data_IF_771357146785
#
_entry.id   IF_771357146785
#
_cell.length_a   1.000
_cell.length_b   1.000
_cell.length_c   1.000
_cell.angle_alpha   90.00
_cell.angle_beta   90.00
_cell.angle_gamma   90.00
#
_symmetry.space_group_name_H-M   'P 1'
#
loop_
_entity.id
_entity.type
_entity.pdbx_description
1 polymer ?
#
# COMPACT_ATOMS: atom_id res chain seq x y z
N UNK A 1 11.49 -6.37 11.48
CA UNK A 1 9.86 -6.26 10.74
C UNK A 1 9.31 -4.83 11.75
N UNK A 2 8.91 -3.72 11.12
CA UNK A 2 8.45 -2.74 11.57
C UNK A 2 6.58 -2.60 11.36
N UNK A 3 6.37 -2.78 12.51
CA UNK A 3 4.72 -2.81 12.73
C UNK A 3 4.09 -1.32 12.94
N UNK A 4 2.64 -1.80 12.82
CA UNK A 4 2.13 -0.48 13.33
C UNK A 4 2.00 0.47 14.61
N UNK A 5 2.43 -0.71 15.66
CA UNK A 5 2.78 0.06 16.73
C UNK A 5 4.19 1.29 16.89
N UNK A 6 4.83 0.75 15.70
CA UNK A 6 6.41 1.86 15.45
C UNK A 6 6.13 3.33 15.20
N UNK A 7 4.66 3.44 14.16
CA UNK A 7 3.63 4.14 13.88
C UNK A 7 2.80 5.22 14.95
N UNK A 8 2.39 4.29 15.87
CA UNK A 8 1.40 4.77 16.84
C UNK A 8 2.28 5.16 17.98
N UNK A 9 3.76 4.75 18.49
CA UNK A 9 4.10 4.99 19.37
C UNK A 9 5.14 6.40 18.92
N UNK A 10 4.90 7.09 18.04
CA UNK A 10 5.71 8.07 17.48
C UNK A 10 7.18 7.81 17.76
N UNK A 11 7.82 6.69 17.15
CA UNK A 11 8.95 5.48 17.38
C UNK A 11 9.86 5.65 15.76
N UNK A 12 9.18 6.39 14.58
CA UNK A 12 9.86 6.12 13.63
C UNK A 12 11.25 6.58 13.12
N UNK A 13 11.72 7.82 13.99
CA UNK A 13 12.93 8.27 13.84
C UNK A 13 13.86 7.58 14.78
N UNK A 14 13.11 7.41 15.85
CA UNK A 14 14.39 5.97 16.69
C UNK A 14 14.23 5.02 15.64
N UNK A 15 13.52 3.93 15.11
CA UNK A 15 14.08 2.95 14.31
C UNK A 15 14.73 3.07 13.39
N UNK A 16 14.92 4.41 11.92
CA UNK A 16 15.69 4.68 11.39
C UNK A 16 16.94 4.98 12.08
N UNK A 17 16.94 5.69 13.13
CA UNK A 17 18.66 5.57 13.90
C UNK A 17 18.89 4.47 14.66
N UNK A 18 18.51 3.58 14.70
CA UNK A 18 18.64 2.34 15.55
C UNK A 18 19.09 1.48 13.76
N UNK A 19 18.21 1.26 13.02
CA UNK A 19 18.42 0.68 11.43
C UNK A 19 20.19 1.49 11.05
N UNK A 20 20.64 2.70 11.16
CA UNK A 20 21.47 3.05 10.63
C UNK A 20 22.43 3.10 11.62
N UNK A 21 22.40 2.86 12.66
CA UNK A 21 23.63 2.20 14.02
C UNK A 21 23.99 0.93 14.05
N UNK A 22 23.23 -0.06 13.21
CA UNK A 22 23.27 -1.52 13.36
C UNK A 22 23.44 -1.95 12.23
N UNK A 23 23.25 -1.32 10.89
CA UNK A 23 23.62 -1.67 9.43
C UNK A 23 21.94 -2.77 9.38
N UNK A 24 21.04 -2.77 9.90
CA UNK A 24 19.97 -4.08 9.94
C UNK A 24 19.03 -3.39 9.11
N UNK A 25 18.54 -4.29 7.89
CA UNK A 25 17.43 -3.70 7.29
C UNK A 25 16.19 -3.81 7.54
N UNK A 26 14.99 -2.53 7.48
CA UNK A 26 14.06 -2.42 7.86
C UNK A 26 12.97 -3.16 6.55
N UNK A 27 11.89 -3.92 7.45
CA UNK A 27 10.85 -4.77 6.47
C UNK A 27 9.44 -4.20 7.11
N UNK A 28 8.75 -2.86 7.13
CA UNK A 28 7.67 -2.48 6.68
C UNK A 28 6.43 -3.88 6.96
N UNK A 29 5.46 -3.33 8.05
CA UNK A 29 4.27 -3.87 7.48
C UNK A 29 3.44 -2.96 6.63
N UNK A 30 2.54 -3.77 6.24
CA UNK A 30 1.48 -2.76 5.81
C UNK A 30 1.09 -1.53 6.38
N UNK A 31 0.75 -1.72 7.97
CA UNK A 31 0.42 -0.88 8.97
C UNK A 31 1.69 -0.25 9.68
N UNK A 32 3.05 -0.38 8.99
CA UNK A 32 4.15 0.17 9.98
C UNK A 32 4.74 0.25 8.37
N UNK A 33 4.27 0.95 7.47
CA UNK A 33 4.47 1.66 5.83
C UNK A 33 4.87 3.21 6.10
N UNK A 34 5.75 3.59 5.69
CA UNK A 34 6.08 5.02 6.14
C UNK A 34 7.18 5.01 7.40
N UNK A 35 7.32 3.85 8.58
CA UNK A 35 8.03 4.09 9.51
C UNK A 35 10.05 4.21 9.28
N UNK A 36 9.73 4.02 8.09
CA UNK A 36 11.21 3.77 7.33
C UNK A 36 10.26 4.71 5.97
N UNK A 37 11.64 5.67 5.16
CA UNK A 37 11.14 6.18 3.66
C UNK A 37 11.74 4.92 2.75
N UNK A 38 10.72 5.11 2.14
CA UNK A 38 10.92 3.96 0.81
C UNK A 38 12.18 4.25 0.13
N UNK A 39 13.07 5.25 0.07
CA UNK A 39 13.69 6.02 -0.63
C UNK A 39 14.98 5.49 0.12
N UNK A 40 14.75 5.40 1.79
CA UNK A 40 16.03 4.91 2.59
C UNK A 40 16.77 3.48 2.09
N UNK A 41 17.94 3.71 1.79
CA UNK A 41 19.00 2.39 1.46
C UNK A 41 18.66 1.27 2.31
N UNK A 42 18.18 1.12 3.94
CA UNK A 42 17.97 0.29 4.65
C UNK A 42 16.54 -0.38 4.47
N UNK A 43 15.70 0.14 3.48
CA UNK A 43 14.28 0.11 3.34
C UNK A 43 14.28 -1.21 2.26
N UNK A 44 14.22 -2.42 2.92
CA UNK A 44 14.33 -3.43 2.11
C UNK A 44 12.72 -4.26 1.38
N UNK A 45 11.85 -3.75 1.25
CA UNK A 45 10.80 -3.83 1.07
C UNK A 45 9.66 -4.40 2.24
N UNK A 46 8.52 -4.51 1.70
CA UNK A 46 7.35 -5.45 2.75
C UNK A 46 7.47 -6.30 2.30
N UNK A 47 7.01 -7.41 3.26
CA UNK A 47 6.84 -8.81 3.17
C UNK A 47 5.40 -9.13 2.58
N UNK A 48 4.99 -10.34 2.66
CA UNK A 48 3.71 -10.69 2.86
C UNK A 48 2.96 -11.01 1.24
N UNK A 49 1.83 -12.34 1.26
CA UNK A 49 1.11 -12.78 0.51
C UNK A 49 0.50 -11.68 -0.62
N UNK A 50 0.24 -11.02 -0.12
CA UNK A 50 -0.94 -9.78 -1.29
C UNK A 50 0.01 -7.98 -1.29
N UNK A 51 0.30 -7.57 -0.36
CA UNK A 51 1.26 -6.12 -0.05
C UNK A 51 2.19 -6.69 0.10
N UNK A 52 2.87 -6.75 -0.96
CA UNK A 52 4.55 -7.54 -0.69
C UNK A 52 5.17 -6.56 -2.48
N UNK A 53 6.56 -6.40 -1.66
CA UNK A 53 7.68 -6.40 -3.27
C UNK A 53 8.33 -7.17 -3.23
N UNK A 54 8.45 -7.93 -4.23
CA UNK A 54 9.02 -9.11 -4.41
C UNK A 54 10.41 -9.42 -3.60
N UNK A 55 11.63 -8.25 -3.66
CA UNK A 55 12.77 -7.80 -3.17
C UNK A 55 12.13 -8.17 -1.63
N UNK A 56 11.39 -7.43 -0.94
CA UNK A 56 11.07 -7.96 0.42
C UNK A 56 10.90 -9.46 0.60
N UNK A 57 9.98 -10.36 0.39
CA UNK A 57 9.89 -11.44 0.26
C UNK A 57 11.63 -12.29 -0.31
N UNK A 58 12.01 -11.80 -0.80
CA UNK A 58 13.25 -12.83 -1.13
C UNK A 58 14.52 -12.20 0.18
N UNK A 59 14.64 -10.82 0.16
CA UNK A 59 15.12 -10.51 1.70
C UNK A 59 14.62 -11.28 2.94
N UNK A 60 13.33 -11.23 2.78
CA UNK A 60 13.10 -11.86 4.50
C UNK A 60 13.62 -13.57 4.58
N UNK A 61 12.93 -14.20 3.21
CA UNK A 61 13.55 -15.71 2.56
C UNK A 61 14.88 -15.25 3.10
N UNK A 62 15.87 -14.66 2.71
CA UNK A 62 17.49 -14.66 2.73
C UNK A 62 18.13 -14.54 4.36
N UNK A 63 17.52 -14.26 5.68
CA UNK A 63 17.07 -13.92 6.70
C UNK A 63 17.41 -14.68 7.46
N UNK A 64 18.50 -14.62 8.38
CA UNK A 64 18.26 -15.72 9.77
C UNK A 64 17.62 -15.18 11.03
N UNK A 65 17.39 -14.01 10.99
CA UNK A 65 17.23 -13.73 12.20
C UNK A 65 16.45 -12.44 12.37
N UNK A 66 15.58 -12.27 12.77
CA UNK A 66 13.80 -11.35 12.93
C UNK A 66 13.94 -10.72 13.88
N UNK A 67 13.76 -9.21 14.30
CA UNK A 67 13.57 -8.31 15.03
C UNK A 67 11.97 -7.90 14.81
N UNK A 68 10.93 -8.27 15.54
CA UNK A 68 9.71 -7.72 15.13
C UNK A 68 9.42 -6.92 16.27
N UNK A 69 8.97 -5.37 15.93
CA UNK A 69 8.84 -4.39 16.53
C UNK A 69 7.04 -4.16 16.46
N UNK A 70 6.30 -4.10 17.09
CA UNK A 70 4.95 -3.23 16.98
C UNK A 70 4.08 -4.22 16.29
N UNK A 71 4.23 -5.00 15.96
CA UNK A 71 3.45 -6.05 14.76
C UNK A 71 2.79 -7.44 15.45
N UNK A 72 1.31 -7.69 15.09
CA UNK A 72 1.14 -8.70 15.66
C UNK A 72 1.15 -9.88 14.32
N UNK A 73 1.87 -10.28 13.64
CA UNK A 73 2.09 -11.30 12.66
C UNK A 73 0.82 -11.72 11.71
N UNK A 74 0.32 -11.31 11.17
CA UNK A 74 -1.26 -10.98 10.53
C UNK A 74 -0.81 -12.18 9.45
N UNK A 75 -1.94 -13.19 9.29
CA UNK A 75 -1.04 -14.12 8.89
C UNK A 75 -1.16 -13.59 6.61
N UNK A 76 -1.52 -12.26 6.41
CA UNK A 76 -1.39 -11.82 5.25
C UNK A 76 -0.14 -11.61 5.24
N UNK A 77 0.93 -11.21 6.13
CA UNK A 77 1.88 -11.02 6.67
C UNK A 77 3.27 -11.85 6.31
N UNK A 78 3.10 -13.16 6.86
CA UNK A 78 3.57 -14.52 7.40
C UNK A 78 2.92 -15.21 6.25
N UNK A 79 2.12 -15.80 5.68
CA UNK A 79 1.46 -16.46 5.02
C UNK A 79 1.21 -18.25 5.98
N UNK A 80 2.16 -18.88 5.32
CA UNK A 80 2.52 -20.31 6.34
C UNK A 80 3.25 -19.85 7.09
N UNK A 81 3.40 -19.77 8.64
CA UNK A 81 4.30 -20.14 9.75
C UNK A 81 5.41 -20.72 9.52
N UNK A 82 5.04 -21.94 9.19
CA UNK A 82 6.08 -22.92 8.65
C UNK A 82 7.41 -22.48 7.96
N UNK A 83 6.83 -21.93 6.89
CA UNK A 83 7.81 -20.98 5.86
C UNK A 83 8.45 -19.97 6.36
N UNK A 84 7.82 -19.39 7.15
CA UNK A 84 7.50 -17.89 7.46
C UNK A 84 8.66 -18.20 8.56
N UNK A 85 8.99 -19.16 9.33
CA UNK A 85 9.84 -19.16 10.72
C UNK A 85 10.82 -20.30 10.44
N UNK A 86 11.34 -21.00 8.89
CA UNK A 86 12.06 -21.50 8.97
C UNK A 86 13.33 -21.46 8.82
N UNK A 87 14.11 -21.68 9.93
CA UNK A 87 15.55 -21.66 9.39
C UNK A 87 15.91 -19.63 9.81
N UNK A 88 14.71 -18.94 10.62
CA UNK A 88 15.08 -17.62 11.87
C UNK A 88 15.04 -18.37 13.12
N UNK A 89 15.43 -16.55 13.39
CA UNK A 89 15.47 -16.39 15.29
C UNK A 89 14.74 -15.32 15.24
N UNK A 90 13.55 -15.46 16.24
CA UNK A 90 12.49 -14.09 16.28
C UNK A 90 12.89 -13.66 17.41
N UNK A 91 12.95 -12.22 17.62
CA UNK A 91 12.94 -11.30 18.64
C UNK A 91 11.45 -10.69 18.74
N UNK A 92 10.24 -10.53 19.53
CA UNK A 92 9.43 -10.08 19.39
C UNK A 92 9.28 -9.14 20.74
N UNK A 93 8.57 -7.54 19.82
CA UNK A 93 8.93 -6.43 20.95
C UNK A 93 6.75 -6.06 20.68
N UNK A 94 6.33 -6.18 21.50
CA UNK A 94 4.83 -5.44 21.70
C UNK A 94 4.41 -4.86 23.09
N UNK A 95 3.83 -4.16 23.14
CA UNK A 95 2.60 -3.67 24.24
C UNK A 95 1.64 -4.82 24.57
N UNK A 96 1.21 -5.34 23.92
CA UNK A 96 0.33 -6.19 24.44
C UNK A 96 0.76 -7.48 24.55
N UNK A 97 1.38 -8.29 25.98
CA UNK A 97 1.42 -9.30 26.41
C UNK A 97 1.03 -10.70 25.38
N UNK A 98 -0.50 -10.47 25.23
CA UNK A 98 -1.07 -11.70 24.72
C UNK A 98 -1.09 -11.71 23.33
N UNK A 99 0.32 -10.30 22.36
CA UNK A 99 0.29 -11.08 21.44
C UNK A 99 1.72 -12.03 21.05
N UNK A 100 2.24 -11.83 22.12
CA UNK A 100 3.56 -12.69 22.45
C UNK A 100 3.45 -13.89 22.46
N UNK A 101 3.80 -14.84 21.15
CA UNK A 101 3.69 -16.04 21.27
C UNK A 101 2.06 -16.58 20.43
N UNK A 102 1.36 -15.54 20.05
CA UNK A 102 0.10 -15.83 19.80
C UNK A 102 0.13 -16.60 18.13
N UNK A 103 1.32 -16.48 17.19
CA UNK A 103 1.18 -16.69 15.92
C UNK A 103 2.22 -18.10 15.90
N UNK A 104 3.34 -17.69 17.00
CA UNK A 104 4.57 -18.58 16.56
C UNK A 104 5.37 -18.10 17.83
N UNK A 105 6.13 -19.31 18.30
CA UNK A 105 7.04 -18.90 19.87
C UNK A 105 8.12 -18.35 19.84
N UNK A 106 8.68 -16.90 19.77
CA UNK A 106 9.61 -16.30 19.35
C UNK A 106 10.74 -17.19 20.44
N UNK A 107 11.89 -16.58 20.06
CA UNK A 107 12.89 -17.03 20.79
C UNK A 107 13.00 -16.48 22.25
N UNK A 108 12.69 -15.17 21.89
CA UNK A 108 12.22 -13.90 22.78
C UNK A 108 11.76 -13.03 22.89
N UNK A 109 10.58 -12.93 23.63
CA UNK A 109 9.28 -11.83 24.00
C UNK A 109 9.83 -11.02 24.68
N UNK A 110 9.14 -9.48 24.35
CA UNK A 110 9.96 -8.12 25.35
C UNK A 110 8.33 -7.49 25.37
N UNK A 111 7.66 -7.37 26.19
CA UNK A 111 6.63 -6.74 26.75
C UNK A 111 6.82 -5.29 27.05
N UNK A 112 6.33 -4.25 25.92
CA UNK A 112 7.07 -2.68 25.73
C UNK A 112 6.63 -1.96 24.64
N UNK A 113 5.96 -0.80 25.09
CA UNK A 113 6.01 0.15 24.21
C UNK A 113 6.91 -0.06 23.23
N UNK A 114 6.97 0.42 21.78
CA UNK A 114 7.93 0.00 20.61
C UNK A 114 8.98 1.69 21.05
N UNK A 115 8.56 2.75 21.32
CA UNK A 115 8.94 3.82 21.57
C UNK A 115 10.71 3.54 22.57
N UNK A 116 9.86 2.83 23.66
CA UNK A 116 10.36 2.83 25.14
C UNK A 116 11.93 1.55 24.68
N UNK A 117 10.96 1.03 24.20
CA UNK A 117 12.09 -0.48 23.40
C UNK A 117 13.22 0.34 22.15
N UNK A 118 12.92 0.95 21.43
CA UNK A 118 13.64 1.27 20.04
C UNK A 118 14.48 2.83 20.84
N UNK A 119 14.40 2.81 22.12
CA UNK A 119 14.65 4.14 22.42
C UNK A 119 16.45 3.37 23.32
N UNK A 120 15.84 2.65 24.19
CA UNK A 120 17.12 1.49 24.55
C UNK A 120 17.80 0.43 23.53
N UNK A 121 16.95 0.42 22.98
CA UNK A 121 18.02 -0.24 21.84
C UNK A 121 19.32 0.39 20.87
N UNK A 122 18.40 2.13 20.88
CA UNK A 122 19.66 2.93 20.08
C UNK A 122 20.72 2.88 21.03
N UNK A 123 20.04 3.45 22.29
CA UNK A 123 21.44 3.60 23.47
C UNK A 123 22.77 2.80 23.48
N UNK A 124 22.48 1.34 23.54
CA UNK A 124 23.19 0.00 23.84
C UNK A 124 23.52 0.19 22.48
N UNK A 125 22.54 0.48 21.38
CA UNK A 125 23.68 -0.25 19.93
C UNK A 125 24.60 0.77 19.69
N UNK A 126 24.60 2.11 20.09
CA UNK A 126 25.56 3.03 20.15
C UNK A 126 26.70 2.76 21.24
N UNK A 127 26.29 2.37 22.64
CA UNK A 127 27.49 2.02 23.58
C UNK A 127 28.44 0.89 22.80
N UNK A 128 27.51 0.09 22.09
CA UNK A 128 27.95 -1.23 21.30
C UNK A 128 29.08 -1.19 20.11
N UNK A 129 28.39 -0.21 18.99
CA UNK A 129 29.68 0.48 18.25
C UNK A 129 30.24 1.00 18.81
N UNK A 130 30.40 1.81 20.06
CA UNK A 130 31.66 2.77 20.39
C UNK A 130 32.57 1.54 21.08
N UNK A 131 32.62 0.92 21.64
CA UNK A 131 33.33 -0.48 22.25
C UNK A 131 33.90 -1.95 20.77
N UNK A 132 33.57 -1.61 19.85
CA UNK A 132 33.90 -2.54 18.61
C UNK A 132 33.09 -3.46 18.93
N UNK A 133 31.87 -4.07 19.40
CA UNK A 133 30.81 -4.96 19.29
C UNK A 133 30.06 -5.26 18.55
N UNK A 134 29.56 -4.28 17.60
CA UNK A 134 28.65 -4.31 16.55
C UNK A 134 29.39 -5.27 15.34
N UNK A 135 28.43 -6.49 15.25
CA UNK A 135 28.67 -6.73 14.07
C UNK A 135 28.38 -6.05 12.83
N UNK A 136 29.52 -6.66 12.18
CA UNK A 136 29.85 -5.55 10.44
C UNK A 136 28.21 -6.23 9.28
N UNK A 137 27.26 -5.15 9.31
CA UNK A 137 26.14 -5.48 8.57
C UNK A 137 26.55 -5.11 6.96
N UNK A 138 27.25 -4.64 6.39
CA UNK A 138 27.75 -3.84 5.15
C UNK A 138 27.42 -4.22 4.20
N UNK A 139 27.73 -5.61 3.88
CA UNK A 139 27.74 -7.22 2.98
C UNK A 139 25.94 -7.11 2.87
N UNK A 140 25.83 -7.71 3.89
CA UNK A 140 24.11 -7.80 4.15
C UNK A 140 23.30 -6.65 3.41
N UNK A 141 23.59 -5.80 4.20
CA UNK A 141 22.50 -4.17 3.76
C UNK A 141 22.48 -4.01 2.07
N UNK A 142 23.88 -4.14 1.84
CA UNK A 142 24.37 -4.09 0.31
C UNK A 142 23.43 -5.02 -0.52
N UNK A 143 23.44 -6.16 0.30
CA UNK A 143 22.56 -7.30 -0.72
C UNK A 143 21.58 -6.92 -1.02
N UNK A 144 20.61 -6.65 0.45
CA UNK A 144 19.27 -6.31 0.20
C UNK A 144 18.95 -5.26 -0.51
N UNK A 145 19.74 -3.56 -0.55
CA UNK A 145 19.63 -2.79 -1.23
C UNK A 145 19.73 -3.23 -2.67
N UNK A 146 20.85 -4.16 -3.46
CA UNK A 146 20.71 -4.96 -4.52
C UNK A 146 19.89 -5.54 -5.34
N UNK A 147 18.93 -6.00 -4.02
CA UNK A 147 17.81 -6.33 -4.44
C UNK A 147 16.52 -5.71 -5.06
N UNK A 148 16.48 -4.65 -3.77
CA UNK A 148 15.80 -3.28 -4.09
C UNK A 148 15.67 -2.77 -5.79
N UNK A 149 17.21 -2.34 -5.80
CA UNK A 149 17.78 -1.76 -7.18
C UNK A 149 17.40 -3.03 -8.43
N UNK A 150 17.19 -4.13 -8.21
CA UNK A 150 17.62 -5.28 -9.25
C UNK A 150 16.31 -5.28 -10.44
N UNK A 151 16.59 -5.15 -11.34
CA UNK A 151 15.60 -5.20 -12.30
C UNK A 151 14.78 -6.37 -12.04
N UNK A 152 15.38 -7.52 -12.02
CA UNK A 152 14.61 -9.21 -11.69
C UNK A 152 13.46 -9.05 -11.43
N UNK A 153 13.82 -8.45 -9.96
CA UNK A 153 12.49 -8.00 -8.77
C UNK A 153 11.66 -6.62 -9.01
N UNK A 154 11.45 -6.50 -9.76
CA UNK A 154 10.72 -5.03 -10.41
C UNK A 154 9.39 -5.62 -11.21
N UNK A 155 8.46 -5.46 -10.96
CA UNK A 155 7.17 -5.41 -11.61
C UNK A 155 7.46 -4.58 -13.06
N UNK A 156 6.41 -4.67 -14.17
CA UNK A 156 6.03 -4.04 -15.29
C UNK A 156 5.04 -3.03 -14.69
N UNK A 157 5.48 -1.75 -14.97
CA UNK A 157 4.18 -0.70 -14.72
C UNK A 157 3.72 0.13 -16.25
N UNK A 158 4.60 0.33 -16.89
CA UNK A 158 4.56 0.79 -18.35
C UNK A 158 3.29 0.20 -19.17
N UNK A 159 2.14 -0.11 -18.83
CA UNK A 159 0.86 -0.67 -20.19
C UNK A 159 0.20 0.28 -20.59
N UNK A 160 -0.18 0.34 -22.04
CA UNK A 160 -0.30 0.88 -22.70
C UNK A 160 -1.90 0.20 -23.10
N UNK A 161 -2.46 -0.83 -22.39
CA UNK A 161 -3.52 -1.57 -22.67
C UNK A 161 -5.26 -0.83 -22.28
N UNK A 162 -6.11 -0.84 -23.69
CA UNK A 162 -7.53 0.04 -23.01
C UNK A 162 -8.27 -1.36 -23.32
N UNK A 163 -8.88 -1.51 -22.00
CA UNK A 163 -9.25 -0.93 -20.75
C UNK A 163 -7.85 -0.81 -19.74
N UNK A 164 -7.38 0.05 -19.37
CA UNK A 164 -6.28 0.20 -18.75
C UNK A 164 -5.97 -0.91 -17.48
N UNK A 165 -4.54 -0.99 -17.63
CA UNK A 165 -4.20 -2.01 -16.22
C UNK A 165 -4.04 -1.19 -15.25
N UNK A 166 -4.23 -1.33 -14.08
CA UNK A 166 -3.79 -0.69 -12.71
C UNK A 166 -2.18 -0.24 -12.21
N UNK A 167 -1.52 -1.08 -12.96
CA UNK A 167 0.07 -1.10 -12.35
C UNK A 167 0.22 0.29 -13.45
N UNK A 168 -0.19 0.89 -14.54
CA UNK A 168 -0.25 1.97 -14.91
C UNK A 168 -0.62 3.40 -14.09
N UNK A 169 -1.78 3.04 -13.78
CA UNK A 169 -2.36 4.24 -12.83
C UNK A 169 -1.52 4.51 -11.94
N UNK A 170 -1.25 3.78 -11.10
CA UNK A 170 -0.28 3.73 -10.07
C UNK A 170 1.13 4.46 -10.19
N UNK A 171 1.64 3.83 -11.24
CA UNK A 171 2.90 4.67 -11.88
C UNK A 171 2.94 5.82 -11.71
N UNK A 172 1.62 6.16 -12.36
CA UNK A 172 1.43 8.05 -12.66
C UNK A 172 1.13 8.72 -11.08
N UNK A 173 0.49 8.10 -10.44
CA UNK A 173 0.69 8.21 -9.36
C UNK A 173 1.82 8.71 -8.47
N UNK A 174 2.33 7.97 -8.43
CA UNK A 174 3.87 7.80 -7.99
C UNK A 174 4.32 9.08 -8.34
N UNK A 175 4.59 9.49 -9.98
CA UNK A 175 5.44 10.21 -10.74
C UNK A 175 4.76 11.70 -10.36
N UNK A 176 3.22 11.55 -9.90
CA UNK A 176 2.83 13.07 -10.21
C UNK A 176 2.56 13.61 -8.65
N UNK A 177 2.26 12.40 -7.85
CA UNK A 177 1.95 13.25 -6.13
C UNK A 177 3.23 13.60 -5.54
N UNK A 178 4.19 13.09 -5.76
CA UNK A 178 5.66 13.52 -4.92
C UNK A 178 5.44 12.19 -3.59
N UNK A 179 6.74 12.98 -2.90
CA UNK A 179 7.18 12.27 -1.48
C UNK A 179 5.46 12.94 -0.29
N UNK A 180 5.48 14.21 -0.24
CA UNK A 180 4.50 14.31 0.84
C UNK A 180 2.91 14.12 0.63
N UNK A 181 2.79 13.50 -0.88
CA UNK A 181 1.15 12.79 -0.27
C UNK A 181 0.81 12.32 0.33
N UNK A 182 -0.36 12.02 1.38
CA UNK A 182 -0.80 10.69 2.20
C UNK A 182 -1.65 10.42 1.44
N UNK A 183 -1.36 8.90 1.63
CA UNK A 183 -2.32 8.06 0.79
C UNK A 183 -3.89 7.58 2.16
N UNK A 184 -4.83 7.55 1.21
CA UNK A 184 -6.03 6.82 2.45
C UNK A 184 -6.59 5.78 1.53
N UNK A 185 -6.85 4.63 2.35
CA UNK A 185 -7.24 3.40 1.61
C UNK A 185 -7.86 2.58 2.24
N UNK A 186 -9.19 1.52 1.98
CA UNK A 186 -9.39 0.47 2.78
C UNK A 186 -8.84 -1.05 2.18
N UNK A 187 -9.04 -1.68 1.37
CA UNK A 187 -8.98 -3.18 1.16
C UNK A 187 -9.30 -3.15 -0.50
N UNK A 188 -9.16 -4.24 -0.89
CA UNK A 188 -9.48 -4.97 -2.01
C UNK A 188 -8.44 -4.90 -2.97
N UNK A 189 -8.31 -5.06 -4.89
CA UNK A 189 -7.27 -4.96 -5.43
C UNK A 189 -6.60 -3.78 -5.41
N UNK A 190 -7.32 -2.54 -5.46
CA UNK A 190 -6.78 -1.40 -4.96
C UNK A 190 -6.05 -1.10 -4.01
N UNK A 191 -6.09 -1.61 -3.07
CA UNK A 191 -5.23 -1.63 -2.08
C UNK A 191 -4.38 -2.67 -1.98
N UNK A 192 -4.39 -3.54 -1.98
CA UNK A 192 -2.64 -4.48 -2.61
C UNK A 192 -2.30 -4.08 -3.74
N UNK A 193 -2.91 -3.49 -5.26
CA UNK A 193 -1.82 -3.25 -6.13
C UNK A 193 -1.47 -1.60 -5.68
N UNK A 194 -1.68 -0.76 -4.76
CA UNK A 194 -1.37 0.55 -4.04
C UNK A 194 0.01 -0.15 -3.33
N UNK A 195 -0.33 -1.35 -2.34
CA UNK A 195 0.93 -1.40 -1.64
C UNK A 195 1.98 -1.84 -2.29
N UNK A 196 1.78 -2.68 -3.92
CA UNK A 196 3.09 -2.90 -4.38
C UNK A 196 3.60 -2.20 -5.49
N UNK A 197 3.12 -0.77 -5.87
CA UNK A 197 3.13 -0.16 -6.63
C UNK A 197 3.11 1.28 -6.25
N UNK A 198 2.57 1.97 -5.27
CA UNK A 198 3.14 2.84 -4.48
C UNK A 198 4.41 3.45 -3.89
N UNK A 199 4.81 4.64 -3.33
CA UNK A 199 5.67 4.87 -2.41
C UNK A 199 5.08 5.53 -1.50
N UNK A 200 5.70 5.13 0.13
CA UNK A 200 5.59 6.11 1.22
C UNK A 200 7.07 6.56 1.93
N UNK A 201 6.78 7.88 1.94
CA UNK A 201 7.85 8.34 2.81
C UNK A 201 7.97 8.63 4.07
N UNK A 202 6.78 8.85 4.26
CA UNK A 202 6.79 9.31 5.96
C UNK A 202 5.37 8.92 6.99
N UNK A 203 5.94 8.42 8.04
CA UNK A 203 5.05 7.95 8.85
C UNK A 203 3.87 8.62 9.32
N UNK A 204 3.04 8.09 8.86
CA UNK A 204 0.75 8.28 8.77
C UNK A 204 0.97 8.90 7.84
N UNK A 205 1.23 8.47 6.31
CA UNK A 205 1.28 9.05 4.91
C UNK A 205 0.83 7.67 4.14
N UNK A 206 0.31 6.63 5.07
CA UNK A 206 -0.45 5.24 4.43
C UNK A 206 -1.72 5.51 5.30
N UNK A 207 -2.96 5.80 5.18
CA UNK A 207 -4.01 5.31 6.02
C UNK A 207 -4.92 4.45 5.59
N UNK A 208 -5.05 3.33 6.46
CA UNK A 208 -5.67 1.91 6.44
C UNK A 208 -6.58 1.66 7.63
N UNK A 209 -7.25 1.41 7.42
CA UNK A 209 -8.56 0.82 8.39
C UNK A 209 -7.98 -0.25 8.86
N UNK A 210 -6.61 -0.61 8.95
CA UNK A 210 -5.64 -2.12 9.70
C UNK A 210 -6.62 -3.39 9.82
N UNK A 211 -6.99 -4.15 10.32
CA UNK A 211 -7.33 -5.78 10.36
C UNK A 211 -8.90 -5.24 9.45
N UNK A 212 -10.07 -4.51 10.10
CA UNK A 212 -11.15 -5.26 9.62
C UNK A 212 -11.50 -5.04 7.83
N UNK A 213 -10.85 -4.13 7.50
CA UNK A 213 -11.23 -4.01 5.96
C UNK A 213 -11.93 -3.72 5.66
N UNK A 214 -13.44 -3.24 6.05
CA UNK A 214 -14.67 -2.69 5.41
C UNK A 214 -14.76 -2.06 4.63
N UNK A 215 -15.65 -2.21 3.64
CA UNK A 215 -15.95 -1.23 1.84
C UNK A 215 -16.49 0.00 2.54
N UNK A 216 -16.05 1.04 1.86
CA UNK A 216 -17.17 2.51 2.36
C UNK A 216 -16.23 3.08 3.26
N UNK A 217 -15.29 2.28 3.93
CA UNK A 217 -14.25 3.35 4.63
C UNK A 217 -13.70 4.41 4.20
N UNK A 218 -13.33 4.42 2.97
CA UNK A 218 -12.09 5.36 2.29
C UNK A 218 -12.61 6.89 2.27
N UNK A 219 -13.52 7.03 1.88
CA UNK A 219 -14.13 8.22 1.47
C UNK A 219 -14.29 9.26 2.87
N UNK A 220 -14.53 8.53 3.76
CA UNK A 220 -15.36 9.58 4.88
C UNK A 220 -13.85 9.22 5.88
N UNK A 221 -13.27 8.36 5.43
CA UNK A 221 -11.33 8.68 6.26
C UNK A 221 -10.64 9.64 5.68
N UNK A 222 -10.73 10.32 4.44
CA UNK A 222 -9.90 10.97 3.61
C UNK A 222 -10.93 12.75 4.13
N UNK A 223 -11.89 12.37 4.39
CA UNK A 223 -12.61 13.83 4.75
C UNK A 223 -12.25 14.37 6.39
N UNK A 224 -12.17 12.83 7.29
CA UNK A 224 -11.69 13.05 8.32
C UNK A 224 -10.07 13.28 8.36
N UNK A 225 -9.48 13.01 7.84
CA UNK A 225 -7.41 13.90 7.12
C UNK A 225 -7.61 14.94 7.04
N UNK A 226 -8.80 15.57 6.17
CA UNK A 226 -8.72 16.53 5.44
C UNK A 226 -9.05 17.76 6.79
N UNK A 227 -10.11 16.91 8.13
CA UNK A 227 -10.18 17.89 8.97
C UNK A 227 -9.66 17.82 9.65
N UNK A 228 -9.08 17.03 9.89
CA UNK A 228 -7.83 17.09 11.03
C UNK A 228 -6.34 17.73 11.04
N UNK A 229 -6.38 17.72 9.55
CA UNK A 229 -5.07 18.65 9.01
C UNK A 229 -5.16 19.37 7.63
N UNK A 230 -5.74 20.39 7.76
CA UNK A 230 -6.02 20.95 6.43
C UNK A 230 -4.93 21.27 5.89
N UNK A 231 -3.67 21.11 5.79
CA UNK A 231 -2.73 21.19 4.87
C UNK A 231 -2.09 20.20 4.21
N UNK A 232 -2.66 18.58 4.75
CA UNK A 232 -1.81 17.75 4.22
C UNK A 232 -2.39 17.46 2.58
N UNK A 233 -1.08 16.88 1.73
CA UNK A 233 -1.76 16.87 0.85
C UNK A 233 -2.71 15.20 0.42
N UNK A 234 -4.00 14.99 0.64
CA UNK A 234 -4.44 13.72 0.47
C UNK A 234 -4.87 13.40 -0.87
N UNK A 235 -4.69 11.73 -1.19
CA UNK A 235 -4.88 11.16 -2.18
C UNK A 235 -5.92 10.10 -1.86
N UNK A 236 -6.97 9.81 -2.01
CA UNK A 236 -7.84 8.76 -1.14
C UNK A 236 -7.66 7.72 -2.85
N UNK A 237 -7.58 6.29 -2.29
CA UNK A 237 -7.46 5.15 -3.68
C UNK A 237 -8.54 4.32 -3.25
N UNK A 238 -9.72 4.36 -3.92
CA UNK A 238 -10.46 3.03 -3.66
C UNK A 238 -11.24 2.25 -4.92
N UNK A 239 -11.31 1.01 -5.16
CA UNK A 239 -11.84 0.44 -5.93
C UNK A 239 -13.89 1.29 -6.39
N UNK A 240 -14.62 0.44 -7.02
CA UNK A 240 -15.59 1.20 -7.17
C UNK A 240 -16.58 0.71 -6.44
N UNK A 241 -16.57 -0.63 -5.40
CA UNK A 241 -17.66 -1.01 -4.84
C UNK A 241 -16.93 -0.16 -3.43
N UNK A 242 -16.03 -0.30 -2.74
CA UNK A 242 -15.73 1.09 -1.63
C UNK A 242 -16.36 2.29 -1.66
N UNK A 243 -16.01 2.84 -3.04
CA UNK A 243 -16.79 4.07 -3.28
C UNK A 243 -18.04 4.38 -3.01
N UNK A 244 -19.04 3.05 -4.15
CA UNK A 244 -19.90 3.40 -3.82
C UNK A 244 -20.94 3.15 -2.36
N UNK A 245 -19.91 2.04 -1.73
CA UNK A 245 -20.40 1.98 -0.38
C UNK A 245 -21.19 3.17 0.61
N UNK A 246 -20.61 4.40 0.29
CA UNK A 246 -20.27 5.52 1.17
C UNK A 246 -20.06 6.98 0.04
N UNK A 247 -20.85 6.75 -0.99
CA UNK A 247 -20.47 7.96 -1.87
C UNK A 247 -20.95 9.22 -1.52
N UNK A 248 -21.96 9.02 -1.32
CA UNK A 248 -23.08 10.57 -0.52
C UNK A 248 -22.21 11.21 0.71
N UNK A 249 -21.18 10.55 1.36
CA UNK A 249 -20.40 11.73 1.89
C UNK A 249 -19.27 12.35 1.45
N UNK A 250 -19.77 12.39 0.17
CA UNK A 250 -18.94 13.39 -0.78
C UNK A 250 -19.52 14.88 -0.46
N UNK A 251 -20.61 14.57 -0.69
CA UNK A 251 -21.91 15.98 -0.06
C UNK A 251 -21.03 16.79 0.87
N UNK A 252 -21.09 15.60 1.72
CA UNK A 252 -20.46 16.47 3.19
C UNK A 252 -18.75 17.23 2.80
N UNK A 253 -17.94 16.79 2.27
CA UNK A 253 -17.05 17.39 1.55
C UNK A 253 -17.14 18.41 0.74
N UNK A 254 -18.22 18.80 -0.11
CA UNK A 254 -18.85 19.71 -0.59
C UNK A 254 -18.96 20.67 0.27
N UNK A 255 -19.62 20.42 1.26
CA UNK A 255 -20.48 21.59 1.75
C UNK A 255 -19.39 22.18 2.89
N UNK A 256 -18.98 21.54 3.40
CA UNK A 256 -17.55 22.05 4.46
C UNK A 256 -16.07 22.07 3.88
N UNK A 257 -15.94 22.29 2.22
CA UNK A 257 -14.78 22.57 2.06
C UNK A 257 -14.00 21.53 2.06
N UNK A 258 -14.27 20.10 2.63
CA UNK A 258 -12.65 19.45 2.61
C UNK A 258 -12.94 18.52 1.43
N UNK A 259 -11.51 19.41 0.35
CA UNK A 259 -11.00 18.66 -0.57
C UNK A 259 -10.11 17.85 -0.16
N UNK A 260 -9.64 16.92 -1.16
CA UNK A 260 -8.96 16.03 -1.74
C UNK A 260 -9.07 15.67 -2.80
N UNK A 261 -8.17 14.61 -3.44
CA UNK A 261 -8.17 13.57 -4.52
C UNK A 261 -8.76 12.51 -4.33
N UNK A 262 -9.64 12.11 -4.74
CA UNK A 262 -10.22 10.12 -5.02
C UNK A 262 -9.54 9.62 -6.42
N UNK A 263 -8.73 8.98 -6.04
CA UNK A 263 -8.54 7.91 -7.65
C UNK A 263 -9.39 6.84 -7.66
N UNK A 264 -10.20 6.84 -8.25
CA UNK A 264 -10.90 5.86 -8.00
C UNK A 264 -10.62 4.82 -9.41
N UNK A 265 -10.24 3.60 -8.77
CA UNK A 265 -10.05 2.25 -9.76
C UNK A 265 -11.13 1.84 -10.29
N UNK A 266 -11.85 2.04 -11.61
CA UNK A 266 -12.73 1.45 -11.53
C UNK A 266 -12.84 0.36 -12.83
N UNK A 267 -13.09 -1.29 -11.92
CA UNK A 267 -12.79 -2.37 -13.12
C UNK A 267 -14.80 -2.90 -13.28
N UNK A 268 -16.11 -2.06 -12.33
CA UNK A 268 -17.25 -2.83 -12.31
C UNK A 268 -17.33 -3.71 -11.85
N UNK A 269 -15.96 -4.98 -10.45
CA UNK A 269 -16.58 -5.89 -10.39
C UNK A 269 -15.92 -6.26 -9.04
N UNK A 270 -16.09 -7.08 -8.05
CA UNK A 270 -15.57 -7.57 -6.77
C UNK A 270 -14.17 -8.35 -7.03
N UNK A 271 -13.26 -7.64 -7.67
CA UNK A 271 -12.04 -8.50 -8.57
C UNK A 271 -11.62 -9.45 -7.33
N UNK A 272 -11.02 -8.38 -6.02
CA UNK A 272 -10.40 -9.81 -5.19
C UNK A 272 -11.34 -11.15 -4.82
N UNK A 273 -12.35 -11.12 -4.80
CA UNK A 273 -13.28 -12.19 -4.08
C UNK A 273 -13.32 -12.88 -5.88
N UNK A 274 -13.27 -12.40 -7.08
CA UNK A 274 -13.24 -13.21 -8.23
C UNK A 274 -11.95 -13.66 -8.58
N UNK A 275 -11.08 -13.14 -8.12
CA UNK A 275 -9.30 -13.87 -7.93
C UNK A 275 -9.18 -15.21 -6.87
N UNK A 276 -9.83 -14.80 -5.56
CA UNK A 276 -9.54 -15.68 -4.76
C UNK A 276 -10.63 -16.61 -5.16
N UNK A 277 -11.85 -16.71 -5.81
CA UNK A 277 -12.70 -17.73 -5.66
C UNK A 277 -12.01 -19.25 -7.22
N UNK A 278 -11.51 -18.08 -8.40
CA UNK A 278 -10.47 -18.48 -9.02
C UNK A 278 -9.74 -19.27 -8.82
N UNK A 279 -8.71 -18.95 -7.60
CA UNK A 279 -7.81 -19.56 -6.83
C UNK A 279 -7.67 -21.25 -5.87
N UNK A 280 -9.12 -21.07 -5.96
CA UNK A 280 -9.68 -22.03 -5.17
C UNK A 280 -10.27 -23.55 -6.30
N UNK A 281 -10.15 -22.68 -7.73
CA UNK A 281 -10.95 -23.83 -8.91
C UNK A 281 -12.51 -23.49 -8.81
N UNK A 282 -13.39 -22.72 -8.13
CA UNK A 282 -14.68 -22.57 -7.93
C UNK A 282 -15.14 -22.83 -9.77
N UNK A 283 -15.68 -23.46 -9.96
CA UNK A 283 -16.84 -24.02 -10.80
C UNK A 283 -17.75 -22.82 -11.21
N UNK A 284 -18.26 -22.45 -10.28
CA UNK A 284 -18.67 -20.75 -9.89
C UNK A 284 -18.32 -19.55 -9.34
N UNK A 285 -18.56 -18.41 -10.13
CA UNK A 285 -18.63 -17.20 -9.40
C UNK A 285 -19.93 -16.78 -9.02
N UNK A 286 -20.20 -15.76 -7.74
CA UNK A 286 -21.41 -15.38 -7.85
C UNK A 286 -21.24 -14.15 -8.53
N UNK A 287 -22.28 -13.51 -9.21
CA UNK A 287 -22.35 -12.40 -9.96
C UNK A 287 -21.73 -10.88 -9.01
N UNK A 288 -20.32 -10.62 -9.53
CA UNK A 288 -19.90 -9.52 -8.28
C UNK A 288 -19.43 -8.62 -9.69
N UNK A 289 -20.11 -8.60 -10.89
CA UNK A 289 -19.80 -7.34 -11.85
C UNK A 289 -21.35 -6.54 -11.76
N UNK A 290 -20.89 -5.15 -11.99
CA UNK A 290 -22.28 -4.63 -11.92
C UNK A 290 -22.30 -4.15 -13.04
N UNK A 291 -23.32 -4.47 -14.01
CA UNK A 291 -23.68 -4.31 -15.13
C UNK A 291 -25.11 -3.64 -15.00
N UNK A 292 -25.28 -2.48 -15.73
CA UNK A 292 -26.84 -1.98 -15.38
C UNK A 292 -27.35 -1.94 -16.60
N UNK A 293 -27.87 -2.73 -17.27
CA UNK A 293 -28.88 -2.91 -18.83
C UNK A 293 -29.69 -1.80 -18.93
N UNK A 294 -30.61 -0.84 -17.39
CA UNK A 294 -31.51 0.10 -17.91
C UNK A 294 -30.85 1.29 -18.07
N UNK A 295 -29.43 1.23 -18.37
CA UNK A 295 -28.80 2.53 -18.62
C UNK A 295 -28.57 2.95 -19.91
N UNK A 296 -29.12 3.97 -20.98
CA UNK A 296 -29.20 4.31 -22.11
C UNK A 296 -27.90 3.85 -22.69
N UNK A 297 -27.22 3.71 -24.20
CA UNK A 297 -26.58 3.81 -24.39
C UNK A 297 -25.82 5.20 -24.51
N UNK A 298 -26.42 6.38 -24.93
CA UNK A 298 -26.74 7.96 -24.91
C UNK A 298 -26.29 8.39 -23.75
N UNK A 299 -25.96 7.86 -22.36
CA UNK A 299 -25.24 8.66 -21.02
C UNK A 299 -24.19 8.48 -21.04
N UNK A 300 -23.12 8.28 -22.07
CA UNK A 300 -21.84 8.37 -22.27
C UNK A 300 -21.29 7.53 -20.75
N UNK A 301 -21.57 6.52 -20.41
CA UNK A 301 -20.93 5.87 -19.64
C UNK A 301 -20.20 4.47 -20.64
N UNK A 302 -18.37 3.98 -20.34
CA UNK A 302 -18.29 3.15 -20.80
C UNK A 302 -19.17 1.39 -20.84
N UNK A 303 -19.31 0.95 -22.23
CA UNK A 303 -20.10 -0.16 -22.14
C UNK A 303 -19.73 -1.37 -21.10
N UNK A 304 -20.36 -1.70 -20.04
CA UNK A 304 -20.02 -2.81 -19.03
C UNK A 304 -19.96 -2.41 -17.84
N UNK A 305 -20.12 -0.74 -17.95
CA UNK A 305 -19.16 -0.24 -16.30
C UNK A 305 -20.96 0.10 -15.74
N UNK A 306 -21.71 -0.26 -15.02
CA UNK A 306 -22.96 -0.22 -14.78
C UNK A 306 -23.09 1.27 -13.93
N UNK A 307 -22.41 2.45 -13.63
CA UNK A 307 -22.91 3.33 -12.39
C UNK A 307 -21.88 4.45 -13.12
N UNK A 308 -22.40 5.22 -13.76
CA UNK A 308 -22.17 7.43 -13.99
C UNK A 308 -22.04 7.62 -12.78
N UNK A 309 -20.61 7.03 -11.98
CA UNK A 309 -19.71 8.39 -11.04
C UNK A 309 -19.62 9.34 -11.13
N UNK A 310 -19.09 10.01 -12.79
CA UNK A 310 -18.98 11.50 -12.90
C UNK A 310 -20.28 11.90 -12.48
N UNK A 311 -21.41 11.66 -13.02
CA UNK A 311 -22.85 12.11 -12.69
C UNK A 311 -23.13 12.28 -11.08
N UNK A 312 -23.08 11.32 -10.66
CA UNK A 312 -23.24 10.94 -9.12
C UNK A 312 -22.64 11.96 -8.55
N UNK A 313 -21.33 12.17 -8.71
CA UNK A 313 -20.41 13.09 -8.03
C UNK A 313 -20.76 14.42 -8.16
N UNK A 314 -21.13 14.95 -9.64
CA UNK A 314 -21.50 15.93 -9.97
C UNK A 314 -22.37 16.26 -8.68
N UNK A 315 -24.01 15.65 -8.89
CA UNK A 315 -25.07 15.93 -8.42
C UNK A 315 -24.76 15.97 -6.65
N UNK A 316 -23.47 15.60 -6.20
CA UNK A 316 -23.21 15.37 -4.88
C UNK A 316 -22.49 17.20 -4.51
N UNK A 317 -22.49 17.65 -5.41
CA UNK A 317 -21.87 19.01 -5.75
C UNK A 317 -20.14 19.07 -5.71
N UNK A 318 -19.65 17.91 -5.89
CA UNK A 318 -18.00 17.76 -6.20
C UNK A 318 -17.82 18.23 -7.58
N UNK A 319 -16.71 17.79 -7.81
CA UNK A 319 -16.18 17.57 -9.16
C UNK A 319 -15.43 16.51 -9.93
N UNK A 320 -15.71 15.79 -11.43
CA UNK A 320 -14.95 14.47 -11.61
C UNK A 320 -14.29 14.73 -12.97
N UNK A 321 -13.67 13.81 -13.38
CA UNK A 321 -13.10 13.23 -14.18
C UNK A 321 -12.91 11.95 -14.81
N UNK A 322 -13.52 11.62 -15.93
CA UNK A 322 -13.05 10.50 -16.32
C UNK A 322 -12.61 9.74 -17.22
N UNK A 323 -10.98 9.14 -17.08
CA UNK A 323 -10.47 8.65 -18.06
C UNK A 323 -10.24 7.20 -18.08
N UNK A 324 -9.98 6.92 -19.76
CA UNK A 324 -10.41 5.74 -20.26
C UNK A 324 -8.87 5.40 -20.92
N UNK A 325 -8.25 5.99 -20.82
CA UNK A 325 -6.69 6.12 -21.71
C UNK A 325 -5.32 6.63 -20.60
N UNK A 326 -4.55 5.95 -20.95
CA UNK A 326 -3.21 6.09 -20.17
C UNK A 326 -2.83 7.73 -20.64
N UNK A 327 -3.26 7.98 -21.87
CA UNK A 327 -2.72 9.51 -22.28
C UNK A 327 -3.66 10.88 -21.39
N UNK A 328 -4.37 10.31 -21.19
CA UNK A 328 -5.45 11.30 -20.00
C UNK A 328 -4.90 11.19 -18.41
N UNK A 329 -4.00 10.36 -18.34
CA UNK A 329 -3.93 10.26 -16.75
C UNK A 329 -3.71 11.37 -16.44
N UNK A 330 -2.42 12.18 -16.87
CA UNK A 330 -1.42 12.90 -16.26
C UNK A 330 -2.23 14.21 -16.16
N UNK A 331 -2.89 14.53 -17.12
CA UNK A 331 -3.97 15.60 -17.38
C UNK A 331 -5.21 15.53 -16.51
N UNK A 332 -5.55 14.80 -16.37
CA UNK A 332 -6.98 14.98 -15.28
C UNK A 332 -6.41 14.65 -13.80
N UNK A 333 -5.35 14.25 -13.37
CA UNK A 333 -4.69 14.39 -11.85
C UNK A 333 -4.05 16.03 -11.62
N UNK A 334 -3.79 16.44 -13.12
CA UNK A 334 -3.25 17.78 -12.53
C UNK A 334 -4.63 19.09 -13.21
N UNK A 335 -5.48 18.34 -13.54
CA UNK A 335 -6.70 19.30 -13.40
C UNK A 335 -7.30 19.12 -11.68
N UNK A 336 -7.35 17.40 -11.40
CA UNK A 336 -7.88 17.35 -10.10
C UNK A 336 -6.90 18.21 -8.99
N UNK A 337 -6.04 18.27 -9.26
CA UNK A 337 -4.99 19.56 -8.65
C UNK A 337 -5.76 21.11 -8.13
N UNK A 338 -5.61 21.61 -9.67
CA UNK A 338 -6.35 23.03 -10.03
C UNK A 338 -8.06 22.96 -9.10
N UNK A 339 -8.85 21.73 -9.89
CA UNK A 339 -10.33 21.95 -8.85
C UNK A 339 -10.25 21.96 -7.60
N UNK A 340 -9.64 21.26 -6.92
CA UNK A 340 -9.52 20.92 -5.56
C UNK A 340 -8.97 22.61 -4.74
N UNK A 341 -8.52 23.05 -5.50
CA UNK A 341 -7.77 24.64 -5.21
C UNK A 341 -8.84 25.58 -5.27
N UNK A 342 -9.48 25.83 -6.42
CA UNK A 342 -10.00 26.27 -7.37
C UNK A 342 -12.08 26.31 -6.18
N UNK A 343 -12.21 25.28 -6.34
CA UNK A 343 -13.33 25.23 -5.86
C UNK A 343 -13.46 24.34 -4.30
N UNK A 344 -12.52 24.17 -4.14
CA UNK A 344 -12.68 23.58 -2.37
C UNK A 344 -13.49 22.43 -2.15
N UNK A 345 -13.62 21.38 -3.20
CA UNK A 345 -14.52 20.09 -2.87
C UNK A 345 -13.39 19.14 -2.96
N UNK A 346 -13.75 18.05 -2.66
CA UNK A 346 -13.41 16.77 -3.21
C UNK A 346 -13.89 16.35 -4.73
N UNK A 347 -12.69 16.04 -5.41
CA UNK A 347 -12.16 15.54 -7.01
C UNK A 347 -11.98 14.43 -7.43
N UNK A 348 -12.88 13.62 -8.15
CA UNK A 348 -12.97 12.14 -8.28
C UNK A 348 -11.93 11.76 -9.84
N UNK A 349 -10.91 11.50 -9.45
CA UNK A 349 -10.48 11.23 -10.92
C UNK A 349 -10.88 9.36 -11.17
N UNK A 350 -11.78 9.02 -11.88
CA UNK A 350 -12.97 7.51 -12.25
C UNK A 350 -11.28 7.08 -13.68
N UNK A 351 -10.90 6.27 -13.17
CA UNK A 351 -10.09 5.05 -14.08
C UNK A 351 -10.54 3.97 -14.38
N UNK A 352 -10.94 3.96 -15.97
CA UNK A 352 -11.39 2.60 -16.03
C UNK A 352 -10.30 1.79 -16.82
N UNK A 353 -10.73 0.81 -15.44
CA UNK A 353 -9.41 -0.26 -15.67
C UNK A 353 -10.13 -1.81 -16.56
N UNK A 354 -9.19 -2.60 -16.79
CA UNK A 354 -9.55 -3.87 -17.32
C UNK A 354 -10.71 -5.07 -16.21
N UNK A 355 -11.76 -5.44 -16.72
CA UNK A 355 -12.90 -5.62 -15.57
C UNK A 355 -11.93 -6.91 -14.85
N UNK A 356 -11.08 -7.52 -15.50
CA UNK A 356 -10.25 -8.63 -15.01
C UNK A 356 -8.82 -8.66 -14.87
N UNK A 357 -8.91 -8.17 -13.53
CA UNK A 357 -7.56 -7.41 -13.11
C UNK A 357 -6.78 -8.42 -11.96
N UNK A 358 -5.68 -9.17 -12.16
CA UNK A 358 -5.04 -10.28 -11.47
C UNK A 358 -3.87 -9.48 -10.58
N UNK A 359 -3.69 -9.37 -9.35
CA UNK A 359 -2.73 -9.15 -8.74
C UNK A 359 -1.69 -9.85 -8.17
N UNK A 360 -0.56 -9.65 -8.02
CA UNK A 360 0.48 -11.30 -7.32
C UNK A 360 -0.07 -11.43 -5.12
N UNK A 361 -0.37 -12.44 -5.53
CA UNK A 361 -1.11 -13.63 -4.33
C UNK A 361 -0.48 -14.40 -4.24
N UNK A 362 -0.66 -14.85 -3.08
CA UNK A 362 0.22 -16.54 -2.57
C UNK A 362 -0.16 -16.80 -1.09
N UNK A 363 -0.45 -18.17 -1.16
CA UNK A 363 -1.05 -18.56 0.34
C UNK A 363 0.75 -18.61 1.12
N UNK A 364 2.29 -19.06 0.54
CA UNK A 364 3.27 -18.48 1.33
C UNK A 364 4.44 -17.40 0.53
N UNK A 365 5.07 -17.07 1.58
CA UNK A 365 5.86 -15.77 1.02
C UNK A 365 6.98 -16.67 0.05
N UNK A 366 7.38 -17.42 -0.23
CA UNK A 366 8.34 -18.14 -1.24
C UNK A 366 7.47 -18.64 -2.31
N UNK A 367 6.21 -18.54 -2.40
CA UNK A 367 5.19 -19.08 -3.66
C UNK A 367 4.20 -17.95 -3.92
N UNK A 368 4.63 -16.61 -4.08
CA UNK A 368 3.65 -16.10 -4.41
C UNK A 368 3.20 -15.78 -5.98
N UNK A 369 1.96 -15.90 -6.74
CA UNK A 369 2.14 -16.45 -8.13
C UNK A 369 1.98 -14.89 -8.52
N UNK A 370 2.75 -14.51 -9.32
CA UNK A 370 2.99 -12.96 -10.20
C UNK A 370 2.25 -13.18 -11.24
N UNK A 371 1.22 -12.58 -11.65
CA UNK A 371 0.13 -12.09 -12.96
C UNK A 371 0.84 -11.48 -13.75
N UNK A 372 1.63 -10.40 -13.64
CA UNK A 372 2.62 -9.45 -14.04
C UNK A 372 3.85 -9.66 -14.32
N UNK A 373 4.02 -9.31 -15.24
CA UNK A 373 5.82 -9.46 -16.17
C UNK A 373 7.24 -8.96 -15.36
N UNK A 374 7.94 -9.73 -14.92
CA UNK A 374 9.16 -8.82 -14.11
C UNK A 374 9.30 -7.79 -15.41
N UNK A 375 10.00 -6.83 -14.93
CA UNK A 375 10.62 -5.30 -15.40
C UNK A 375 11.36 -6.11 -16.25
N UNK A 376 12.15 -5.35 -18.02
CA UNK A 376 12.72 -6.24 -18.45
C UNK A 376 13.46 -5.34 -18.80
N UNK A 377 13.58 -3.85 -18.44
CA UNK A 377 14.41 -2.59 -18.66
C UNK A 377 14.26 -1.46 -17.71
N UNK A 378 14.64 -0.44 -17.68
CA UNK A 378 14.69 0.69 -16.74
C UNK A 378 12.96 0.99 -17.43
N UNK A 379 12.92 1.48 -18.83
CA UNK A 379 11.60 1.69 -19.09
C UNK A 379 10.32 1.19 -18.13
N UNK A 380 10.32 -0.39 -18.02
CA UNK A 380 9.84 -1.21 -17.63
C UNK A 380 9.37 -1.15 -15.77
N UNK A 381 10.51 -0.61 -15.81
CA UNK A 381 10.40 -0.45 -13.75
C UNK A 381 9.77 0.75 -13.30
N UNK A 382 9.14 1.21 -12.03
CA UNK A 382 8.80 1.73 -11.30
C UNK A 382 9.68 3.08 -11.13
N UNK A 383 9.57 4.56 -11.38
CA UNK A 383 10.26 5.14 -11.70
C UNK A 383 10.79 6.00 -10.40
N UNK A 384 10.28 5.80 -9.03
CA UNK A 384 10.97 5.61 -8.14
C UNK A 384 12.45 5.06 -7.23
N UNK A 385 12.23 3.82 -8.18
CA UNK A 385 12.95 2.73 -7.50
C UNK A 385 14.65 2.90 -8.30
N UNK A 386 14.47 4.05 -9.31
CA UNK A 386 15.39 3.95 -10.04
C UNK A 386 16.52 5.64 -9.94
N UNK A 387 15.76 6.10 -8.75
CA UNK A 387 16.41 8.01 -8.75
C UNK A 387 17.32 7.77 -7.01
N UNK A 388 17.60 6.68 -7.09
CA UNK A 388 18.46 6.21 -5.56
C UNK A 388 19.69 5.78 -5.86
#
# INVERSE_FOLDING_TARGET
VSGGGVINSDASDLLVQFAEITGIPVIPTLMGWGSIPDSHPLMAGMVGLQTSHRYGNATMLASDFVLGIGNRWANRHTGSTEVYCKGRKFIHVDIEPTQIGRIFTPDLGIVSDAKAALALFVEVAAEMKKAGKLKDRTKWAAECLGRKNSIEYQRKTNFNEVPMKPQRVYQEMVQTFGEDVTYVSTIGLSQIAGAQFLKVFKPRHWINCGQAGPLGWTVPAALGVRAADPTRKIVALSGDYDFQFMIEELAVGAQFKLPFIQILVNNSYLGLIRQAQRGFEMDYCVQLAFDNVNIPESAGIVKGYGVDHVKVVEGLGCKAIRVEREDQLAYAIAQAEAWITEFRVPVVVEVILERVTNIAMGTEIDSVNEFEPVAKSIEDAPVAVLQS
#
